data_IF_874496750206
#
_entry.id   IF_874496750206
#
_cell.length_a   1.000
_cell.length_b   1.000
_cell.length_c   1.000
_cell.angle_alpha   90.00
_cell.angle_beta   90.00
_cell.angle_gamma   90.00
#
_symmetry.space_group_name_H-M   'P 1'
#
loop_
_entity.id
_entity.type
_entity.pdbx_description
1 polymer ?
#
# COMPACT_ATOMS: atom_id res chain seq x y z
N UNK A 1 14.00 18.28 11.63
CA UNK A 1 13.05 19.28 11.75
C UNK A 1 12.14 18.88 10.56
N UNK A 2 12.28 18.11 9.29
CA UNK A 2 11.88 17.41 7.86
C UNK A 2 10.42 16.62 8.22
N UNK A 3 10.62 15.88 9.43
CA UNK A 3 9.14 15.20 9.91
C UNK A 3 7.93 16.15 10.45
N UNK A 4 8.37 17.22 10.82
CA UNK A 4 7.34 18.35 11.74
C UNK A 4 6.40 18.52 9.93
N UNK A 5 7.04 19.53 8.89
CA UNK A 5 6.31 19.69 8.09
C UNK A 5 5.33 18.69 7.56
N UNK A 6 5.66 17.64 7.55
CA UNK A 6 5.23 16.02 6.48
C UNK A 6 3.66 16.15 7.58
N UNK A 7 4.02 15.92 9.00
CA UNK A 7 2.86 15.60 9.85
C UNK A 7 1.98 16.85 10.00
N UNK A 8 2.10 18.39 9.94
CA UNK A 8 1.93 19.60 9.51
C UNK A 8 0.99 19.44 8.13
N UNK A 9 1.34 19.42 6.95
CA UNK A 9 0.50 19.15 5.97
C UNK A 9 -0.45 17.81 6.46
N UNK A 10 -0.18 17.07 6.22
CA UNK A 10 -1.03 15.78 6.68
C UNK A 10 -2.09 15.86 7.64
N UNK A 11 -2.16 16.96 8.44
CA UNK A 11 -3.38 17.40 9.67
C UNK A 11 -4.14 18.43 9.24
N UNK A 12 -3.82 19.00 8.02
CA UNK A 12 -4.66 19.99 7.12
C UNK A 12 -5.73 19.33 6.25
N UNK A 13 -5.08 18.27 5.62
CA UNK A 13 -6.04 17.43 4.73
C UNK A 13 -6.43 16.28 4.93
N UNK A 14 -6.07 16.07 6.11
CA UNK A 14 -6.78 14.48 6.99
C UNK A 14 -7.24 15.11 7.91
N UNK A 15 -8.17 14.56 8.70
CA UNK A 15 -9.56 13.96 9.79
C UNK A 15 -10.39 15.77 9.72
N UNK A 16 -10.42 15.55 8.74
CA UNK A 16 -11.12 17.38 8.57
C UNK A 16 -12.35 17.35 9.40
N UNK A 17 -13.12 16.62 9.86
CA UNK A 17 -13.98 16.21 11.05
C UNK A 17 -13.31 16.52 12.25
N UNK A 18 -12.37 16.74 12.26
CA UNK A 18 -11.45 16.69 14.25
C UNK A 18 -11.72 15.91 14.65
N UNK A 19 -11.75 14.79 14.26
CA UNK A 19 -12.13 13.58 14.99
C UNK A 19 -10.91 13.72 16.67
N UNK A 20 -11.50 12.86 17.70
CA UNK A 20 -10.51 12.67 18.39
C UNK A 20 -10.91 11.46 19.61
N UNK A 21 -9.67 10.47 19.88
CA UNK A 21 -10.16 9.65 20.59
C UNK A 21 -8.65 8.36 20.26
N UNK A 22 -8.98 7.33 21.01
CA UNK A 22 -7.93 6.29 20.69
C UNK A 22 -7.78 5.67 19.20
N UNK A 23 -7.08 4.99 18.71
CA UNK A 23 -7.87 3.77 17.97
C UNK A 23 -9.11 2.97 17.48
N UNK A 24 -9.39 2.94 18.93
CA UNK A 24 -11.11 2.17 19.26
C UNK A 24 -12.26 2.84 19.11
N UNK A 25 -11.99 4.28 18.92
CA UNK A 25 -13.15 5.10 18.90
C UNK A 25 -13.39 5.48 17.51
N UNK A 26 -11.81 6.31 16.75
CA UNK A 26 -12.14 6.88 15.39
C UNK A 26 -11.95 5.43 14.28
N UNK A 27 -11.80 4.44 14.66
CA UNK A 27 -11.65 3.04 13.67
C UNK A 27 -13.29 2.95 13.05
N UNK A 28 -14.04 3.08 14.29
CA UNK A 28 -15.69 2.55 14.21
C UNK A 28 -16.22 3.20 12.72
N UNK A 29 -17.07 2.39 11.88
CA UNK A 29 -17.33 2.67 10.39
C UNK A 29 -16.17 2.96 9.51
N UNK A 30 -15.02 2.87 9.99
CA UNK A 30 -14.26 3.34 9.16
C UNK A 30 -13.53 2.27 7.75
N UNK A 31 -14.21 2.17 6.77
CA UNK A 31 -14.29 1.62 5.28
C UNK A 31 -12.46 0.52 5.26
N UNK A 32 -11.13 1.69 5.37
CA UNK A 32 -9.97 1.06 5.47
C UNK A 32 -9.52 0.96 6.44
N UNK A 33 -8.51 0.38 7.23
CA UNK A 33 -7.39 0.09 7.90
C UNK A 33 -6.19 0.17 6.99
N UNK A 34 -5.16 1.19 7.60
CA UNK A 34 -3.60 1.14 7.16
C UNK A 34 -2.82 1.07 8.27
N UNK A 35 -2.25 -0.39 8.73
CA UNK A 35 -1.33 0.22 9.85
C UNK A 35 0.14 -0.11 9.69
N UNK A 36 0.95 0.70 9.76
CA UNK A 36 2.12 1.29 9.74
C UNK A 36 2.72 1.60 11.10
N UNK A 37 2.23 0.62 11.93
CA UNK A 37 2.65 1.30 13.54
C UNK A 37 3.49 0.08 14.27
N UNK A 38 2.46 -1.00 15.08
CA UNK A 38 3.38 -2.03 16.35
C UNK A 38 2.41 -3.24 16.08
N UNK A 39 3.04 -4.41 16.66
CA UNK A 39 2.29 -5.49 16.49
C UNK A 39 0.99 -5.32 17.64
N UNK A 40 -0.63 -5.88 17.21
CA UNK A 40 -0.96 -5.70 18.16
C UNK A 40 -1.92 -4.83 18.68
N UNK A 41 -1.80 -3.62 17.77
CA UNK A 41 -2.39 -2.33 17.99
C UNK A 41 -4.23 -2.15 17.39
N UNK A 42 -4.51 -3.31 16.76
CA UNK A 42 -5.31 -3.47 16.26
C UNK A 42 -5.93 -4.69 16.11
N UNK A 43 -6.96 -4.79 16.84
CA UNK A 43 -7.91 -6.01 17.57
C UNK A 43 -9.09 -6.53 16.60
N UNK A 44 -9.73 -8.12 17.04
CA UNK A 44 -11.26 -8.34 16.06
C UNK A 44 -12.06 -7.41 16.42
N UNK A 45 -12.10 -6.94 17.61
CA UNK A 45 -13.29 -6.15 18.06
C UNK A 45 -13.00 -5.23 17.56
N UNK A 46 -12.02 -4.21 17.41
CA UNK A 46 -12.12 -3.16 16.70
C UNK A 46 -12.38 -3.42 15.19
N UNK A 47 -12.23 -4.31 14.32
CA UNK A 47 -12.64 -4.31 13.34
C UNK A 47 -14.16 -5.12 12.88
N UNK A 48 -14.69 -5.82 13.55
CA UNK A 48 -15.89 -5.95 13.82
C UNK A 48 -16.79 -4.07 13.60
N UNK A 49 -16.20 -3.44 14.28
CA UNK A 49 -16.59 -1.79 14.39
C UNK A 49 -16.38 -1.15 13.23
N UNK A 50 -15.72 -1.71 12.25
CA UNK A 50 -15.47 -1.28 10.99
C UNK A 50 -16.68 -0.93 10.12
N UNK A 51 -16.55 -1.07 8.92
CA UNK A 51 -17.59 -0.65 8.22
C UNK A 51 -17.93 -2.07 7.45
N UNK A 52 -18.79 -2.40 6.92
CA UNK A 52 -19.04 -3.82 6.07
C UNK A 52 -18.40 -3.92 5.21
N UNK A 53 -17.78 -4.88 4.72
CA UNK A 53 -16.56 -5.62 3.34
C UNK A 53 -15.21 -4.73 3.97
N UNK A 54 -15.05 -3.90 5.13
CA UNK A 54 -13.34 -3.53 4.99
C UNK A 54 -12.31 -4.33 4.85
N UNK A 55 -11.13 -3.36 4.34
CA UNK A 55 -10.16 -3.66 3.95
C UNK A 55 -9.33 -3.29 5.40
N UNK A 56 -8.12 -4.24 5.13
CA UNK A 56 -7.15 -3.99 6.46
C UNK A 56 -5.88 -4.41 5.48
N UNK A 57 -4.97 -3.53 5.51
CA UNK A 57 -3.74 -3.71 5.65
C UNK A 57 -2.85 -3.78 6.70
N UNK A 58 -2.03 -4.20 7.66
CA UNK A 58 -1.02 -4.57 8.82
C UNK A 58 0.06 -5.05 7.88
N UNK A 59 0.88 -3.31 7.83
CA UNK A 59 2.28 -3.57 7.14
C UNK A 59 3.09 -3.86 8.51
N UNK A 60 2.97 -4.00 9.61
CA UNK A 60 3.98 -3.58 10.82
C UNK A 60 4.94 -4.96 10.69
N UNK A 61 6.13 -5.48 10.60
CA UNK A 61 6.83 -6.45 10.44
C UNK A 61 8.02 -6.44 11.81
N UNK A 62 8.08 -7.20 12.13
CA UNK A 62 8.01 -8.81 11.37
C UNK A 62 7.11 -9.11 12.35
N UNK A 63 5.89 -8.60 13.01
CA UNK A 63 4.56 -9.15 13.68
C UNK A 63 3.22 -7.81 13.08
N UNK A 64 2.26 -8.35 12.63
CA UNK A 64 1.39 -7.54 12.02
C UNK A 64 0.88 -6.84 12.79
N UNK A 65 -0.15 -5.83 13.08
CA UNK A 65 -0.77 -5.16 13.78
C UNK A 65 -2.00 -5.91 14.44
N UNK A 66 -2.38 -6.94 13.73
CA UNK A 66 -3.54 -7.98 13.40
C UNK A 66 -3.10 -9.25 12.45
N UNK A 67 -3.19 -10.10 13.00
CA UNK A 67 -3.44 -11.41 12.14
C UNK A 67 -4.30 -11.98 11.10
N UNK A 68 -4.28 -12.42 10.19
CA UNK A 68 -5.20 -12.50 8.85
C UNK A 68 -6.23 -12.86 9.20
N UNK A 69 -6.06 -14.19 10.41
CA UNK A 69 -7.29 -15.18 11.19
C UNK A 69 -7.96 -13.98 11.79
N UNK A 70 -7.34 -13.50 12.76
CA UNK A 70 -8.07 -12.25 13.72
C UNK A 70 -9.01 -11.43 13.20
N UNK A 71 -8.39 -10.83 11.94
CA UNK A 71 -8.72 -9.76 10.80
C UNK A 71 -10.16 -9.98 10.26
N UNK A 72 -10.40 -11.63 9.54
CA UNK A 72 -11.43 -12.33 9.05
C UNK A 72 -12.52 -12.64 9.98
N UNK A 73 -12.21 -13.26 11.40
CA UNK A 73 -13.01 -13.28 12.26
C UNK A 73 -13.62 -12.00 12.90
N UNK A 74 -12.70 -10.80 12.21
CA UNK A 74 -13.56 -9.61 13.27
C UNK A 74 -14.57 -8.70 11.62
N UNK A 75 -14.46 -9.86 10.67
CA UNK A 75 -15.40 -9.46 9.47
C UNK A 75 -14.72 -8.61 8.09
N UNK A 76 -13.37 -8.12 8.30
CA UNK A 76 -12.96 -7.85 7.49
C UNK A 76 -12.83 -8.49 5.99
N UNK A 77 -13.07 -7.92 4.83
CA UNK A 77 -12.89 -8.91 3.20
C UNK A 77 -11.53 -9.06 3.03
N UNK A 78 -11.04 -8.30 2.69
CA UNK A 78 -9.34 -7.99 2.36
C UNK A 78 -8.50 -8.04 3.46
N UNK A 79 -7.74 -8.39 3.16
CA UNK A 79 -6.83 -8.46 4.63
C UNK A 79 -4.93 -8.35 3.57
N UNK A 80 -4.49 -7.61 4.30
CA UNK A 80 -3.03 -7.78 3.49
C UNK A 80 -1.82 -7.79 4.76
N UNK A 81 -0.61 -8.06 4.47
CA UNK A 81 0.59 -8.29 5.19
C UNK A 81 1.17 -7.84 4.81
N UNK A 82 2.83 -7.63 5.74
CA UNK A 82 3.68 -7.67 4.62
C UNK A 82 4.54 -9.19 5.05
N UNK A 83 4.15 -10.23 4.90
CA UNK A 83 4.20 -11.51 5.54
C UNK A 83 4.17 -12.48 4.50
N UNK A 84 4.95 -13.84 4.39
CA UNK A 84 5.14 -14.07 3.15
C UNK A 84 4.29 -15.30 3.00
N UNK A 85 3.97 -15.73 3.81
CA UNK A 85 3.32 -16.47 4.72
C UNK A 85 1.90 -16.85 4.46
N UNK A 86 1.38 -15.38 4.20
CA UNK A 86 -0.28 -14.67 4.00
C UNK A 86 -0.55 -14.53 2.61
N UNK A 87 -1.55 -14.56 1.86
CA UNK A 87 -1.93 -13.83 0.72
C UNK A 87 -2.18 -12.23 1.13
N UNK A 88 -2.11 -12.00 -0.04
CA UNK A 88 -1.43 -10.27 -0.21
C UNK A 88 -0.62 -9.96 0.32
N UNK A 89 0.49 -10.53 0.39
CA UNK A 89 2.00 -9.89 0.57
C UNK A 89 2.13 -8.69 0.04
N UNK A 90 2.24 -7.58 0.66
CA UNK A 90 2.80 -6.08 0.43
C UNK A 90 4.04 -6.77 0.83
N UNK A 91 5.10 -6.30 -0.15
CA UNK A 91 6.48 -6.51 -0.62
C UNK A 91 7.36 -5.12 -1.44
N UNK A 92 8.26 -4.78 -0.35
CA UNK A 92 8.98 -3.38 -1.35
C UNK A 92 9.44 -4.24 -2.95
N UNK A 93 10.00 -5.18 -3.04
CA UNK A 93 10.32 -5.98 -4.07
C UNK A 93 9.54 -5.86 -5.40
N UNK A 94 8.28 -5.55 -4.72
CA UNK A 94 7.18 -5.60 -6.46
C UNK A 94 7.79 -4.29 -6.78
N UNK A 95 8.12 -3.36 -6.26
CA UNK A 95 8.74 -1.99 -6.94
C UNK A 95 9.86 -1.82 -7.26
N UNK A 96 11.22 -1.99 -6.68
CA UNK A 96 12.38 -1.87 -6.30
C UNK A 96 13.01 -1.48 -7.47
N UNK A 97 13.22 -3.21 -8.13
CA UNK A 97 13.65 -3.31 -8.95
C UNK A 97 13.36 -2.88 -10.28
N UNK A 98 12.09 -2.76 -10.23
CA UNK A 98 10.99 -1.87 -11.84
C UNK A 98 11.57 -0.74 -11.48
N UNK A 99 11.27 -0.10 -10.51
CA UNK A 99 11.45 1.90 -10.68
C UNK A 99 12.99 2.15 -10.58
N UNK A 100 13.83 1.31 -10.43
CA UNK A 100 15.83 1.64 -11.09
C UNK A 100 15.68 1.61 -12.07
N UNK A 101 15.29 0.22 -12.71
CA UNK A 101 15.22 -0.03 -14.04
C UNK A 101 14.74 0.73 -14.55
N UNK A 102 13.52 1.28 -14.83
CA UNK A 102 12.89 2.45 -15.44
C UNK A 102 13.52 3.36 -15.15
N UNK A 103 14.00 4.24 -14.69
CA UNK A 103 14.94 4.92 -14.07
C UNK A 103 16.20 4.86 -14.40
N UNK A 104 16.69 3.91 -14.90
CA UNK A 104 18.64 3.96 -15.67
C UNK A 104 17.92 4.23 -17.01
N UNK A 105 16.74 3.16 -17.39
CA UNK A 105 16.87 3.03 -18.71
C UNK A 105 16.55 4.20 -19.92
N UNK A 106 16.19 5.36 -18.67
CA UNK A 106 16.18 6.95 -19.57
C UNK A 106 16.76 7.62 -18.70
N UNK A 107 17.91 7.16 -18.00
CA UNK A 107 19.24 8.22 -17.33
C UNK A 107 17.72 9.27 -16.71
N UNK A 108 17.19 9.17 -16.01
CA UNK A 108 16.37 10.20 -15.44
C UNK A 108 17.41 10.89 -14.53
N UNK A 109 17.12 12.43 -13.98
CA UNK A 109 17.72 12.99 -13.42
C UNK A 109 17.03 12.79 -11.53
N UNK A 110 15.70 12.06 -11.60
CA UNK A 110 15.40 11.83 -10.02
C UNK A 110 14.00 10.90 -10.57
N UNK A 111 13.77 10.61 -9.60
CA UNK A 111 12.73 9.40 -8.75
C UNK A 111 11.42 10.51 -8.30
N UNK A 112 10.71 11.18 -9.48
CA UNK A 112 9.93 12.38 -8.84
C UNK A 112 8.35 11.09 -8.75
N UNK A 113 7.26 12.02 -7.84
CA UNK A 113 5.80 11.43 -7.60
C UNK A 113 5.28 11.10 -8.84
N UNK A 114 5.12 11.38 -9.82
CA UNK A 114 5.00 10.91 -11.19
C UNK A 114 5.41 8.91 -11.65
N UNK A 115 6.92 9.06 -11.14
CA UNK A 115 6.71 7.91 -11.50
C UNK A 115 7.08 6.76 -10.52
N UNK A 116 6.52 7.28 -9.22
CA UNK A 116 6.14 6.62 -8.04
C UNK A 116 4.61 5.81 -8.05
N UNK A 117 3.99 7.29 -8.63
CA UNK A 117 2.47 7.06 -9.21
C UNK A 117 2.28 5.71 -10.39
N UNK A 118 2.94 6.12 -11.17
CA UNK A 118 3.27 5.30 -12.50
C UNK A 118 3.35 3.83 -12.01
N UNK A 119 4.75 3.58 -11.01
CA UNK A 119 4.71 2.14 -10.42
C UNK A 119 3.65 1.22 -9.58
N UNK A 120 2.85 2.45 -8.84
CA UNK A 120 1.79 1.70 -8.07
C UNK A 120 0.79 1.51 -9.08
N UNK A 121 0.70 1.96 -10.04
CA UNK A 121 -0.14 1.62 -11.02
C UNK A 121 -0.12 0.48 -12.19
N UNK A 122 0.98 0.40 -12.40
CA UNK A 122 1.70 -0.64 -13.16
C UNK A 122 1.67 -2.31 -12.38
N UNK A 123 1.71 -1.91 -11.11
CA UNK A 123 1.51 -3.54 -10.31
C UNK A 123 0.10 -3.69 -9.97
N UNK A 124 -0.58 -2.28 -9.63
CA UNK A 124 -2.25 -2.69 -9.85
C UNK A 124 -3.10 -2.98 -10.79
N UNK A 125 -2.42 -2.60 -12.39
CA UNK A 125 -3.33 -2.83 -13.63
C UNK A 125 -2.20 -4.33 -13.78
N UNK A 126 -1.78 -5.62 -13.09
CA UNK A 126 -1.03 -6.53 -13.62
C UNK A 126 -1.91 -7.65 -13.04
N UNK A 127 -3.39 -7.52 -12.16
CA UNK A 127 -4.52 -8.36 -11.93
C UNK A 127 -5.45 -7.82 -12.33
N UNK A 128 -6.18 -8.74 -13.59
CA UNK A 128 -7.38 -8.44 -14.26
C UNK A 128 -8.83 -8.71 -13.08
N UNK A 129 -9.21 -7.87 -14.13
CA UNK A 129 -10.75 -8.03 -12.79
C UNK A 129 -11.08 -9.87 -12.57
N UNK A 130 -11.38 -10.18 -13.69
CA UNK A 130 -11.60 -11.61 -13.85
C UNK A 130 -10.49 -12.61 -12.41
N UNK A 131 -9.40 -11.91 -12.26
CA UNK A 131 -8.07 -12.34 -11.22
C UNK A 131 -8.78 -11.79 -9.74
N UNK A 132 -8.89 -10.90 -10.15
CA UNK A 132 -9.00 -9.82 -8.61
C UNK A 132 -10.30 -10.67 -7.57
N UNK A 133 -9.84 -10.69 -6.38
CA UNK A 133 -10.39 -11.35 -5.37
C UNK A 133 -9.70 -11.32 -4.14
N UNK A 134 -10.36 -11.51 -2.99
CA UNK A 134 -10.51 -11.71 -1.78
C UNK A 134 -9.06 -11.82 -1.04
N UNK A 135 -8.50 -12.49 -1.72
CA UNK A 135 -7.21 -13.18 -1.67
C UNK A 135 -6.36 -12.89 -2.27
N UNK A 136 -6.58 -12.36 -3.67
CA UNK A 136 -5.72 -12.13 -4.57
C UNK A 136 -6.07 -10.46 -5.22
N UNK A 137 -5.34 -9.52 -4.53
CA UNK A 137 -5.47 -8.19 -4.65
C UNK A 137 -4.15 -7.28 -5.19
N UNK A 138 -2.88 -8.28 -5.33
CA UNK A 138 -1.77 -7.90 -5.49
C UNK A 138 -0.54 -8.72 -5.84
N UNK A 139 0.11 -8.90 -7.18
CA UNK A 139 0.79 -9.85 -7.31
C UNK A 139 1.79 -10.82 -6.43
N UNK A 140 2.12 -12.17 -6.45
CA UNK A 140 3.22 -12.35 -5.79
C UNK A 140 4.58 -12.01 -5.76
N UNK A 141 5.16 -11.97 -4.86
CA UNK A 141 6.70 -10.84 -4.80
C UNK A 141 7.29 -11.54 -6.24
N UNK A 142 7.19 -12.69 -6.62
CA UNK A 142 8.20 -13.20 -7.80
C UNK A 142 7.44 -13.26 -9.29
N UNK A 143 6.89 -12.62 -9.40
CA UNK A 143 5.77 -12.76 -10.76
C UNK A 143 6.07 -11.81 -11.15
N UNK A 144 7.00 -12.50 -12.15
CA UNK A 144 8.03 -11.93 -14.06
C UNK A 144 7.34 -10.82 -14.48
N UNK A 145 5.74 -10.43 -14.01
CA UNK A 145 5.22 -9.88 -15.01
C UNK A 145 5.60 -8.12 -14.12
N UNK A 146 5.89 -8.04 -13.06
CA UNK A 146 6.08 -7.08 -12.33
C UNK A 146 6.96 -6.05 -12.59
N UNK A 147 8.26 -7.09 -12.59
CA UNK A 147 9.42 -5.95 -13.12
C UNK A 147 9.50 -5.32 -14.03
N UNK A 148 9.11 -5.71 -15.24
CA UNK A 148 8.80 -5.20 -16.95
C UNK A 148 7.73 -4.16 -16.54
N UNK A 149 6.88 -4.64 -16.31
CA UNK A 149 5.57 -3.44 -16.15
C UNK A 149 6.12 -2.45 -15.70
N UNK A 150 6.39 -2.61 -14.03
CA UNK A 150 6.90 -1.12 -13.67
C UNK A 150 8.03 -0.70 -14.44
N UNK A 151 8.97 -0.68 -15.20
CA UNK A 151 10.03 -0.38 -15.70
C UNK A 151 9.62 0.48 -16.52
N UNK A 152 8.93 0.04 -17.33
CA UNK A 152 8.00 0.83 -18.33
C UNK A 152 7.38 1.72 -18.35
N UNK A 153 6.24 1.84 -17.49
CA UNK A 153 5.65 2.78 -16.54
C UNK A 153 6.77 3.88 -16.05
N UNK A 154 7.43 3.45 -15.26
CA UNK A 154 8.91 4.88 -14.74
C UNK A 154 9.31 5.12 -16.10
N UNK A 155 9.73 4.41 -16.89
CA UNK A 155 10.54 4.75 -18.05
C UNK A 155 9.70 5.94 -18.45
N UNK A 156 8.28 5.68 -18.85
CA UNK A 156 7.44 6.62 -19.65
C UNK A 156 6.98 8.20 -18.35
N UNK A 157 6.50 7.71 -17.42
CA UNK A 157 6.43 8.61 -16.64
C UNK A 157 7.88 9.86 -16.44
N UNK A 158 9.30 9.07 -16.59
CA UNK A 158 10.40 9.86 -16.18
C UNK A 158 10.00 10.65 -17.70
N UNK A 159 9.90 10.47 -18.72
CA UNK A 159 9.55 11.27 -20.15
C UNK A 159 8.92 11.97 -20.15
N UNK A 160 7.32 11.95 -19.88
CA UNK A 160 6.44 12.75 -19.43
C UNK A 160 6.83 14.20 -18.55
N UNK A 161 7.22 13.60 -17.47
CA UNK A 161 7.95 14.37 -16.34
C UNK A 161 8.91 15.40 -16.77
N UNK A 162 9.59 15.18 -17.80
CA UNK A 162 11.18 15.95 -18.07
C UNK A 162 12.24 15.50 -17.49
N UNK A 163 11.81 14.67 -16.99
CA UNK A 163 13.31 14.26 -15.46
C UNK A 163 14.09 13.04 -16.15
N UNK A 164 13.69 12.69 -17.29
CA UNK A 164 14.23 11.73 -18.81
C UNK A 164 15.92 12.98 -19.02
N UNK A 165 16.89 11.97 -19.55
CA UNK A 165 17.67 12.53 -19.93
C UNK A 165 17.83 11.78 -21.74
N UNK A 166 17.17 10.91 -21.91
CA UNK A 166 17.32 9.99 -22.93
C UNK A 166 15.78 9.28 -23.61
#
# INVERSE_FOLDING_TARGET
MLFRSVKEEMAQVTNLRKEQGKLCDVIKGADVFIGVSAPGTLTTEMVRTMAKDAIVFACANPTPEIFPEDAKAGGAAVISTGRSDYPNQVNNVLAFPGIFRGTFDVRASDINEEMKMAAAMAIAGLISDEELNADYIIPAAFDKRVGPAVARAVAQAARDSGVARI
#
